data_IF_710143077907
#
_entry.id   IF_710143077907
#
_cell.length_a   1.000
_cell.length_b   1.000
_cell.length_c   1.000
_cell.angle_alpha   90.00
_cell.angle_beta   90.00
_cell.angle_gamma   90.00
#
_symmetry.space_group_name_H-M   'P 1'
#
loop_
_entity.id
_entity.type
_entity.pdbx_description
1 polymer ?
#
# COMPACT_ATOMS: atom_id res chain seq x y z
N UNK A 1 -27.18 6.37 -20.64
CA UNK A 1 -27.81 7.35 -19.89
C UNK A 1 -26.96 8.16 -19.47
N UNK A 2 -27.73 9.48 -19.38
CA UNK A 2 -26.65 10.52 -18.86
C UNK A 2 -27.49 11.17 -18.10
N UNK A 3 -26.33 12.02 -16.84
CA UNK A 3 -27.09 12.40 -15.61
C UNK A 3 -25.89 13.94 -15.42
N UNK A 4 -26.61 15.18 -15.04
CA UNK A 4 -25.58 15.89 -14.58
C UNK A 4 -26.39 17.05 -14.03
N UNK A 5 -25.41 17.18 -12.92
CA UNK A 5 -25.89 18.07 -11.80
C UNK A 5 -25.39 19.39 -12.21
N UNK A 6 -25.59 20.91 -12.22
CA UNK A 6 -24.98 22.28 -11.88
C UNK A 6 -24.24 22.26 -10.90
N UNK A 7 -24.80 21.95 -9.83
CA UNK A 7 -23.70 22.17 -8.49
C UNK A 7 -23.84 20.81 -8.00
N UNK A 8 -25.27 20.63 -6.74
CA UNK A 8 -24.92 19.37 -6.28
C UNK A 8 -25.97 18.45 -6.61
N UNK A 9 -25.56 17.15 -6.64
CA UNK A 9 -25.88 15.74 -6.67
C UNK A 9 -26.31 14.90 -5.22
N UNK A 10 -27.73 15.38 -4.77
CA UNK A 10 -27.66 14.54 -3.32
C UNK A 10 -28.29 13.29 -3.67
N UNK A 11 -27.94 11.97 -3.45
CA UNK A 11 -28.72 11.09 -3.26
C UNK A 11 -28.58 10.35 -2.03
N UNK A 12 -30.14 10.15 -1.19
CA UNK A 12 -30.78 9.17 -0.66
C UNK A 12 -31.23 8.07 -0.56
N UNK A 13 -30.51 7.15 -0.32
CA UNK A 13 -31.39 5.47 -0.23
C UNK A 13 -31.83 5.40 1.18
N UNK A 14 -32.80 4.81 0.90
CA UNK A 14 -33.30 4.54 2.85
C UNK A 14 -33.16 3.18 3.27
N UNK A 15 -32.82 2.57 2.29
CA UNK A 15 -32.82 0.94 2.92
C UNK A 15 -31.31 0.05 2.09
N UNK A 16 -31.20 -0.01 0.46
CA UNK A 16 -30.37 -0.77 0.22
C UNK A 16 -29.72 -0.42 -0.74
N UNK A 17 -28.34 -0.21 -1.39
CA UNK A 17 -28.33 0.84 -2.90
C UNK A 17 -27.62 -0.57 -3.79
N UNK A 18 -27.66 -1.08 -4.40
CA UNK A 18 -27.25 -1.63 -5.33
C UNK A 18 -26.39 -1.51 -6.56
N UNK A 19 -25.84 -1.15 -7.16
CA UNK A 19 -24.75 -1.08 -8.55
C UNK A 19 -24.14 -1.78 -9.05
N UNK A 20 -24.55 -2.53 -10.49
CA UNK A 20 -23.80 -3.37 -10.94
C UNK A 20 -23.61 -2.94 -12.56
N UNK A 21 -22.14 -3.09 -12.41
CA UNK A 21 -22.01 -2.55 -14.29
C UNK A 21 -21.08 -3.41 -15.09
N UNK A 22 -21.22 -3.85 -16.07
CA UNK A 22 -20.90 -4.82 -16.80
C UNK A 22 -19.56 -4.57 -17.69
N UNK A 23 -19.33 -3.47 -17.69
CA UNK A 23 -17.57 -2.51 -18.34
C UNK A 23 -16.88 -1.96 -17.07
N UNK A 24 -16.17 -0.76 -17.50
CA UNK A 24 -15.12 0.02 -16.76
C UNK A 24 -16.21 0.76 -15.69
N UNK A 25 -15.83 1.19 -14.37
CA UNK A 25 -16.16 2.46 -13.87
C UNK A 25 -14.91 3.12 -13.59
N UNK A 26 -15.00 4.49 -14.13
CA UNK A 26 -13.89 5.40 -13.89
C UNK A 26 -14.71 6.20 -12.67
N UNK A 27 -13.73 6.66 -11.82
CA UNK A 27 -14.04 7.35 -11.04
C UNK A 27 -13.20 8.92 -10.37
N UNK A 28 -13.18 10.40 -11.00
CA UNK A 28 -12.52 11.26 -10.91
C UNK A 28 -13.12 12.32 -9.99
N UNK A 29 -12.40 12.55 -8.54
CA UNK A 29 -12.75 13.18 -7.81
C UNK A 29 -11.73 14.69 -7.49
N UNK A 30 -12.10 15.75 -8.11
CA UNK A 30 -10.89 16.87 -7.81
C UNK A 30 -10.45 17.42 -6.42
N UNK A 31 -11.71 17.21 -5.42
CA UNK A 31 -11.14 17.61 -4.39
C UNK A 31 -11.24 16.41 -3.37
N UNK A 32 -12.00 16.46 -2.34
CA UNK A 32 -12.09 15.19 -1.19
C UNK A 32 -13.30 14.66 -1.39
N UNK A 33 -12.50 12.87 -1.54
CA UNK A 33 -13.42 11.87 -1.05
C UNK A 33 -13.72 11.41 0.20
N UNK A 34 -14.83 11.86 0.63
CA UNK A 34 -15.29 10.99 2.31
C UNK A 34 -16.10 9.70 2.58
N UNK A 35 -15.41 9.12 3.17
CA UNK A 35 -16.82 7.75 3.14
C UNK A 35 -16.53 7.60 4.91
N UNK A 36 -17.68 6.80 5.44
CA UNK A 36 -18.00 6.41 6.27
C UNK A 36 -18.73 5.30 6.51
N UNK A 37 -18.15 4.16 6.93
CA UNK A 37 -19.01 3.20 6.80
C UNK A 37 -19.03 2.57 8.44
N UNK A 38 -20.03 2.11 8.84
CA UNK A 38 -20.89 2.26 10.43
C UNK A 38 -20.35 0.67 10.55
N UNK A 39 -20.85 -0.21 9.27
CA UNK A 39 -20.61 -1.50 9.43
C UNK A 39 -19.28 -1.84 9.04
N UNK A 40 -19.48 -3.01 8.28
CA UNK A 40 -18.71 -4.16 7.62
C UNK A 40 -17.88 -3.26 6.39
N UNK A 41 -16.62 -3.23 5.86
CA UNK A 41 -16.13 -3.00 4.54
C UNK A 41 -15.67 -3.58 4.20
N UNK A 42 -15.95 -4.46 2.57
CA UNK A 42 -15.04 -5.44 2.39
C UNK A 42 -14.83 -5.32 0.84
N UNK A 43 -13.58 -5.34 0.40
CA UNK A 43 -13.52 -5.15 -1.08
C UNK A 43 -12.84 -6.56 -1.35
N UNK A 44 -13.66 -7.28 -2.20
CA UNK A 44 -12.79 -7.95 -3.22
C UNK A 44 -12.20 -8.05 -4.66
N UNK A 45 -10.91 -8.33 -5.44
CA UNK A 45 -10.38 -7.53 -6.51
C UNK A 45 -10.23 -9.39 -6.95
N UNK A 46 -10.42 -9.39 -7.64
CA UNK A 46 -10.06 -10.76 -8.46
C UNK A 46 -8.48 -10.54 -9.46
N UNK A 47 -8.06 -9.23 -9.81
CA UNK A 47 -6.57 -9.25 -10.35
C UNK A 47 -5.56 -8.11 -9.30
N UNK A 48 -5.10 -7.28 -9.82
CA UNK A 48 -4.39 -5.96 -9.01
C UNK A 48 -5.41 -5.01 -8.41
N UNK A 49 -5.05 -5.29 -7.24
CA UNK A 49 -4.85 -3.79 -6.80
C UNK A 49 -4.10 -2.45 -6.57
N UNK A 50 -4.08 -1.44 -7.05
CA UNK A 50 -2.99 -0.73 -7.21
C UNK A 50 -3.52 0.68 -6.29
N UNK A 51 -2.37 1.39 -5.21
CA UNK A 51 -2.79 2.60 -4.62
C UNK A 51 -1.74 3.68 -4.74
N UNK A 52 -1.69 4.72 -5.31
CA UNK A 52 -0.92 5.56 -5.08
C UNK A 52 -1.23 6.74 -4.55
N UNK A 53 -0.43 7.18 -3.67
CA UNK A 53 -1.01 8.38 -2.58
C UNK A 53 0.67 9.11 -2.27
N UNK A 54 0.32 10.50 -2.68
CA UNK A 54 1.07 11.70 -3.19
C UNK A 54 1.51 12.45 -1.87
N UNK A 55 0.76 12.16 -0.81
CA UNK A 55 0.66 12.97 0.64
C UNK A 55 1.22 11.76 1.79
N UNK A 56 0.61 11.88 2.64
CA UNK A 56 0.86 10.86 3.92
C UNK A 56 -0.55 9.94 3.65
N UNK A 57 0.05 8.31 4.18
CA UNK A 57 -0.40 7.16 4.10
C UNK A 57 -0.84 6.61 5.57
N UNK A 58 -2.38 6.94 6.11
CA UNK A 58 -2.68 6.62 7.59
C UNK A 58 -3.12 5.36 7.27
N UNK A 59 -2.61 3.58 7.83
CA UNK A 59 -4.05 3.07 8.48
C UNK A 59 -3.89 2.42 9.95
N UNK A 60 -4.99 2.75 10.35
CA UNK A 60 -4.88 2.74 11.78
C UNK A 60 -6.26 1.83 12.20
N UNK A 61 -5.78 0.62 12.96
CA UNK A 61 -6.68 -0.12 13.76
C UNK A 61 -7.08 -0.07 15.25
N UNK A 62 -8.14 -0.08 15.82
CA UNK A 62 -8.38 0.02 17.03
C UNK A 62 -8.20 -1.64 17.34
N UNK A 63 -7.93 -2.88 16.77
CA UNK A 63 -7.54 -4.07 16.73
C UNK A 63 -6.10 -4.38 15.45
N UNK A 64 -5.90 -5.56 15.61
CA UNK A 64 -4.81 -5.63 14.95
C UNK A 64 -5.13 -5.59 13.02
N UNK A 65 -3.98 -5.13 12.69
CA UNK A 65 -3.68 -4.89 10.93
C UNK A 65 -3.12 -6.01 10.48
N UNK A 66 -3.76 -6.85 9.77
CA UNK A 66 -3.11 -8.10 9.20
C UNK A 66 -3.10 -7.66 7.39
N UNK A 67 -1.72 -8.13 7.36
CA UNK A 67 -1.53 -7.80 6.35
C UNK A 67 -0.62 -9.38 5.76
N UNK A 68 -1.09 -10.47 4.70
CA UNK A 68 -0.66 -11.58 4.01
C UNK A 68 -0.74 -11.74 2.83
N UNK A 69 0.15 -12.45 2.52
CA UNK A 69 0.33 -12.50 0.66
C UNK A 69 1.01 -14.54 0.83
N UNK A 70 0.64 -14.36 -0.28
CA UNK A 70 0.91 -16.04 -0.52
C UNK A 70 2.20 -16.39 -1.06
N UNK A 71 2.73 -15.25 -1.72
CA UNK A 71 3.94 -15.26 -2.00
C UNK A 71 5.37 -14.31 -1.42
N UNK A 72 4.56 -13.29 -1.06
CA UNK A 72 5.84 -12.87 -0.53
C UNK A 72 5.29 -10.96 0.41
N UNK A 73 6.19 -10.27 1.11
CA UNK A 73 5.29 -8.98 1.50
C UNK A 73 6.81 -8.45 0.93
N UNK A 74 7.15 -7.09 0.67
CA UNK A 74 7.93 -6.56 0.40
C UNK A 74 7.57 -4.84 0.82
N UNK A 75 8.51 -4.20 2.03
CA UNK A 75 8.64 -2.75 2.41
C UNK A 75 9.36 -2.34 2.04
N UNK A 76 9.22 -1.22 1.02
CA UNK A 76 11.18 -0.27 0.29
C UNK A 76 10.43 1.38 1.04
N UNK A 77 11.81 1.62 1.33
CA UNK A 77 12.01 3.19 1.65
C UNK A 77 13.40 3.76 1.37
N UNK A 78 13.08 4.12 -0.10
CA UNK A 78 14.70 4.93 -0.34
C UNK A 78 15.60 3.33 -0.19
N UNK A 79 16.91 3.06 0.52
CA UNK A 79 17.75 1.93 0.82
C UNK A 79 17.47 0.65 1.74
N UNK A 80 16.06 0.99 2.35
CA UNK A 80 15.98 0.35 3.41
C UNK A 80 14.77 -0.67 2.78
N UNK A 81 15.13 -2.16 2.62
CA UNK A 81 14.34 -3.19 2.34
C UNK A 81 13.95 -3.93 3.21
N UNK A 82 12.71 -4.57 3.71
CA UNK A 82 12.10 -5.62 3.86
C UNK A 82 11.70 -6.23 3.26
N UNK A 83 12.10 -8.02 2.74
CA UNK A 83 11.44 -8.90 2.11
C UNK A 83 11.34 -10.01 3.35
N UNK A 84 10.12 -10.65 2.74
CA UNK A 84 9.39 -11.98 3.48
C UNK A 84 9.12 -12.56 2.29
N UNK A 85 9.55 -13.65 2.13
CA UNK A 85 9.46 -15.19 1.49
C UNK A 85 8.38 -15.77 1.69
N UNK A 86 7.36 -16.71 0.81
CA UNK A 86 6.85 -17.36 0.89
C UNK A 86 7.55 -19.04 1.90
N UNK A 87 8.55 -19.03 1.55
CA UNK A 87 9.41 -20.26 1.92
C UNK A 87 9.77 -20.02 3.23
N UNK A 88 9.52 -18.75 4.03
CA UNK A 88 10.00 -18.05 5.43
C UNK A 88 11.14 -17.68 5.70
N UNK A 89 11.87 -17.37 4.53
CA UNK A 89 13.50 -16.27 4.47
C UNK A 89 13.03 -14.83 4.48
N UNK A 90 13.51 -14.28 5.87
CA UNK A 90 12.94 -13.14 5.97
C UNK A 90 14.48 -12.29 5.59
N UNK A 91 14.61 -11.33 4.99
CA UNK A 91 16.01 -10.13 4.61
C UNK A 91 15.40 -8.88 4.78
N UNK A 92 16.47 -8.14 5.50
CA UNK A 92 16.85 -7.01 5.83
C UNK A 92 17.50 -6.30 5.24
N UNK A 93 17.63 -5.41 4.42
CA UNK A 93 18.93 -4.31 3.57
C UNK A 93 18.74 -3.16 4.08
N UNK A 94 19.76 -2.51 4.71
CA UNK A 94 19.44 -1.37 5.26
C UNK A 94 20.94 -0.62 5.25
N UNK A 95 21.42 0.85 5.27
CA UNK A 95 22.46 1.23 5.38
C UNK A 95 22.86 1.01 6.91
N UNK A 96 22.20 1.38 8.02
CA UNK A 96 22.95 1.33 9.20
C UNK A 96 21.36 0.92 9.84
N UNK A 97 21.35 -0.25 11.50
CA UNK A 97 20.21 -0.37 11.95
C UNK A 97 20.59 -0.37 13.62
N UNK A 98 19.57 0.15 14.09
CA UNK A 98 19.70 -0.28 15.70
C UNK A 98 18.87 -0.94 16.47
N UNK A 99 18.83 -1.68 17.06
CA UNK A 99 17.70 -2.88 18.29
C UNK A 99 18.07 -2.50 19.35
N UNK A 100 16.86 -1.61 19.79
CA UNK A 100 16.76 -1.38 21.52
C UNK A 100 16.15 -1.78 22.27
N UNK A 101 16.26 -2.79 23.37
CA UNK A 101 14.53 -3.37 24.29
C UNK A 101 15.23 -2.69 25.47
N UNK A 102 14.35 -2.43 26.34
CA UNK A 102 14.23 -2.04 27.61
C UNK A 102 14.01 -3.16 28.50
N UNK A 103 14.03 -4.19 28.08
CA UNK A 103 13.80 -5.43 28.99
C UNK A 103 14.98 -6.71 28.32
N UNK A 104 14.83 -7.40 28.38
CA UNK A 104 15.54 -8.91 27.70
C UNK A 104 15.28 -8.98 26.00
N UNK A 105 16.37 -9.31 25.50
CA UNK A 105 16.63 -9.46 24.56
C UNK A 105 16.85 -11.40 24.02
N UNK A 106 16.14 -11.41 22.99
CA UNK A 106 16.70 -12.98 22.48
C UNK A 106 16.81 -13.25 20.63
N UNK A 107 17.90 -14.14 20.76
CA UNK A 107 18.02 -14.35 19.05
C UNK A 107 18.74 -16.05 19.26
N UNK A 108 17.63 -16.81 18.40
CA UNK A 108 18.16 -18.01 18.82
C UNK A 108 17.36 -18.63 17.68
N UNK A 109 19.01 -19.90 17.41
CA UNK A 109 18.15 -20.17 15.67
C UNK A 109 18.40 -21.74 15.99
N UNK A 110 17.47 -22.40 15.25
CA UNK A 110 18.05 -24.13 14.89
C UNK A 110 19.35 -24.64 14.94
N UNK A 111 19.86 -23.55 14.21
CA UNK A 111 21.56 -24.15 13.78
C UNK A 111 22.04 -22.68 14.00
N UNK A 112 23.78 -23.01 13.34
CA UNK A 112 24.55 -21.65 13.31
C UNK A 112 23.85 -19.75 13.59
N UNK A 113 24.78 -19.07 14.20
CA UNK A 113 24.36 -17.86 14.08
C UNK A 113 25.35 -17.09 13.78
N UNK A 114 25.74 -17.09 12.28
CA UNK A 114 26.89 -16.37 11.63
C UNK A 114 26.74 -14.81 11.99
N UNK A 115 27.99 -14.39 13.07
CA UNK A 115 27.85 -12.41 12.61
C UNK A 115 29.20 -12.02 11.77
N UNK A 116 28.53 -10.97 11.19
CA UNK A 116 29.77 -10.70 10.05
C UNK A 116 30.58 -12.02 9.09
N UNK A 117 29.58 -12.71 8.90
CA UNK A 117 30.44 -13.94 7.81
C UNK A 117 31.20 -13.71 6.60
N UNK A 118 30.38 -12.81 6.12
CA UNK A 118 30.81 -12.08 4.68
C UNK A 118 31.74 -10.49 4.62
N UNK A 119 32.42 -10.47 3.84
CA UNK A 119 32.99 -9.12 3.69
C UNK A 119 32.54 -8.17 3.56
N UNK A 120 31.71 -8.35 2.61
CA UNK A 120 30.44 -7.66 2.25
C UNK A 120 29.38 -8.26 2.58
N UNK A 121 28.30 -7.60 3.30
CA UNK A 121 26.73 -7.70 2.96
C UNK A 121 26.19 -8.07 1.60
N UNK A 122 25.44 -8.53 1.55
CA UNK A 122 24.26 -8.76 0.19
C UNK A 122 23.39 -7.57 0.08
N UNK A 123 22.94 -7.05 -1.20
CA UNK A 123 21.81 -6.18 -0.89
C UNK A 123 20.60 -6.90 -1.82
N UNK A 124 19.75 -5.67 -1.61
CA UNK A 124 18.31 -6.33 -2.10
C UNK A 124 18.33 -5.75 -3.52
N UNK A 125 18.02 -6.85 -4.08
CA UNK A 125 17.84 -7.12 -5.79
C UNK A 125 17.65 -5.79 -6.57
N UNK A 126 16.52 -5.18 -5.81
CA UNK A 126 16.00 -3.76 -6.59
C UNK A 126 15.54 -3.13 -5.41
N UNK A 127 15.25 -1.72 -5.13
CA UNK A 127 15.09 -0.49 -4.44
C UNK A 127 13.78 -0.14 -5.24
N UNK A 128 13.12 -0.30 -6.18
CA UNK A 128 11.81 0.41 -7.17
C UNK A 128 11.05 -0.02 -6.10
N UNK A 129 10.08 0.59 -6.25
CA UNK A 129 9.61 2.01 -6.87
C UNK A 129 10.75 3.35 -5.79
N UNK A 130 11.29 4.05 -6.24
CA UNK A 130 11.98 4.98 -5.70
C UNK A 130 11.63 6.35 -4.96
N UNK A 131 11.57 7.38 -4.42
CA UNK A 131 11.15 8.38 -3.95
C UNK A 131 11.22 9.07 -5.10
N UNK A 132 11.57 9.41 -6.15
CA UNK A 132 11.61 9.84 -7.21
C UNK A 132 10.54 9.33 -8.52
N UNK A 133 10.96 7.84 -8.39
CA UNK A 133 9.36 7.26 -9.47
C UNK A 133 8.07 7.23 -8.98
N UNK A 134 7.63 7.62 -7.68
CA UNK A 134 6.76 8.08 -6.82
C UNK A 134 6.22 9.45 -7.13
N UNK A 135 7.44 10.14 -6.62
CA UNK A 135 6.94 11.74 -7.03
C UNK A 135 6.33 11.93 -8.88
N UNK A 136 7.01 11.39 -9.66
CA UNK A 136 6.61 11.91 -10.89
C UNK A 136 5.51 10.69 -11.49
N UNK A 137 4.70 9.31 -10.59
CA UNK A 137 4.11 8.68 -10.77
C UNK A 137 2.75 9.47 -10.17
N UNK A 138 2.97 10.18 -8.79
CA UNK A 138 2.07 10.99 -8.73
C UNK A 138 1.90 12.39 -9.43
N UNK A 139 2.78 13.02 -9.93
CA UNK A 139 2.73 14.23 -10.64
C UNK A 139 2.13 13.92 -12.20
N UNK A 140 2.37 12.59 -12.88
CA UNK A 140 2.07 12.48 -13.70
C UNK A 140 0.27 11.84 -13.97
N UNK A 141 -0.08 11.22 -12.31
CA UNK A 141 -1.39 10.93 -12.36
C UNK A 141 -2.24 12.18 -12.45
N UNK A 142 -1.87 12.95 -11.45
CA UNK A 142 -2.57 14.54 -11.38
C UNK A 142 -2.31 15.62 -11.83
N UNK A 143 -0.73 16.14 -12.70
CA UNK A 143 -0.92 17.25 -13.27
C UNK A 143 -1.19 17.34 -14.74
N UNK A 144 -1.89 15.89 -15.49
CA UNK A 144 -2.45 16.17 -16.59
C UNK A 144 -3.61 17.03 -16.91
N UNK A 145 -3.65 17.89 -17.51
CA UNK A 145 -5.07 18.99 -17.75
C UNK A 145 -6.24 18.28 -18.84
N UNK A 146 -6.45 17.22 -17.93
CA UNK A 146 -7.19 15.88 -18.33
C UNK A 146 -8.48 16.50 -17.48
N UNK A 147 -9.42 17.61 -18.36
CA UNK A 147 -11.07 17.68 -18.27
C UNK A 147 -11.27 15.46 -18.79
N UNK A 148 -11.73 14.95 -18.24
CA UNK A 148 -12.24 13.72 -18.66
C UNK A 148 -11.35 12.95 -19.72
N UNK A 149 -10.86 11.92 -19.20
CA UNK A 149 -10.27 10.95 -20.06
C UNK A 149 -11.52 9.89 -19.55
N UNK A 150 -12.51 10.30 -20.37
CA UNK A 150 -13.63 9.20 -20.33
C UNK A 150 -13.46 7.96 -21.80
#
# INVERSE_FOLDING_TARGET
MWLQAERNLDTKVKKDETHSVGGSRVVAIKQDYTGKVEGKQEHAIQMSRNELVGGQYDIKGQGTVTISSATGIRLVTGDSVLEMGANGEVNLYCTKFAINASGTGQINTGGTLDLNLKTQPDKATSVAPTPADIQNEVAKTFNSDGEGQA
#
